data_IF_675165858205
#
_entry.id   IF_675165858205
#
_cell.length_a   1.000
_cell.length_b   1.000
_cell.length_c   1.000
_cell.angle_alpha   90.00
_cell.angle_beta   90.00
_cell.angle_gamma   90.00
#
_symmetry.space_group_name_H-M   'P 1'
#
loop_
_entity.id
_entity.type
_entity.pdbx_description
1 polymer ?
#
# COMPACT_ATOMS: atom_id res chain seq x y z
N UNK A 1 -47.44 31.26 16.29
CA UNK A 1 -46.58 29.88 16.38
C UNK A 1 -45.98 30.51 14.64
N UNK A 2 -44.25 30.65 14.93
CA UNK A 2 -43.60 31.03 13.87
C UNK A 2 -43.16 29.83 12.95
N UNK A 3 -42.90 29.84 12.11
CA UNK A 3 -42.57 28.82 10.91
C UNK A 3 -41.76 28.04 11.22
N UNK A 4 -40.11 28.32 12.04
CA UNK A 4 -39.54 27.26 12.98
C UNK A 4 -39.73 26.74 13.58
N UNK A 5 -40.61 27.35 14.22
CA UNK A 5 -41.54 26.11 15.54
C UNK A 5 -42.76 25.19 15.00
N UNK A 6 -43.23 25.59 13.74
CA UNK A 6 -44.31 24.63 13.10
C UNK A 6 -43.29 23.30 12.44
N UNK A 7 -42.01 23.89 11.88
CA UNK A 7 -40.95 23.06 11.33
C UNK A 7 -40.91 22.16 12.22
N UNK A 8 -40.30 22.20 14.06
CA UNK A 8 -39.44 21.52 14.91
C UNK A 8 -40.58 21.10 15.32
N UNK A 9 -41.88 20.93 15.33
CA UNK A 9 -42.55 20.47 15.92
C UNK A 9 -43.12 19.02 15.20
N UNK A 10 -43.45 19.50 13.84
CA UNK A 10 -43.83 18.33 12.43
C UNK A 10 -42.83 17.52 12.38
N UNK A 11 -41.61 17.61 12.52
CA UNK A 11 -40.32 17.03 11.99
C UNK A 11 -39.04 16.93 12.86
N UNK A 12 -39.38 17.20 14.09
CA UNK A 12 -37.98 16.79 15.24
C UNK A 12 -38.06 16.00 15.84
N UNK A 13 -38.52 15.25 15.55
CA UNK A 13 -38.56 13.60 15.39
C UNK A 13 -37.77 13.09 15.19
N UNK A 14 -36.68 13.09 14.00
CA UNK A 14 -35.65 12.33 13.82
C UNK A 14 -34.80 11.49 14.09
N UNK A 15 -36.03 10.28 14.95
CA UNK A 15 -35.46 9.28 15.25
C UNK A 15 -34.93 8.22 14.84
N UNK A 16 -35.92 8.07 13.32
CA UNK A 16 -35.59 7.13 12.16
C UNK A 16 -34.62 7.28 11.08
N UNK A 17 -34.02 8.82 10.90
CA UNK A 17 -33.50 9.16 9.94
C UNK A 17 -31.98 8.58 10.11
N UNK A 18 -31.78 8.71 11.11
CA UNK A 18 -30.39 8.22 11.76
C UNK A 18 -29.82 6.54 11.26
N UNK A 19 -30.67 5.56 10.71
CA UNK A 19 -30.40 4.19 10.61
C UNK A 19 -30.36 4.55 8.96
N UNK A 20 -30.70 4.90 8.05
CA UNK A 20 -30.98 5.70 6.72
C UNK A 20 -30.23 6.13 6.64
N UNK A 21 -29.10 7.15 7.09
CA UNK A 21 -28.33 8.43 7.29
C UNK A 21 -27.20 7.09 7.47
N UNK A 22 -27.02 6.47 8.21
CA UNK A 22 -25.84 5.91 9.22
C UNK A 22 -25.62 4.37 8.21
N UNK A 23 -26.88 3.84 7.32
CA UNK A 23 -26.40 3.06 6.24
C UNK A 23 -26.14 3.68 4.99
N UNK A 24 -26.16 4.77 4.43
CA UNK A 24 -25.84 5.22 3.37
C UNK A 24 -24.63 5.63 3.32
N UNK A 25 -24.33 6.16 5.06
CA UNK A 25 -23.27 6.75 5.11
C UNK A 25 -21.39 5.52 5.11
N UNK A 26 -22.22 4.50 5.52
CA UNK A 26 -21.46 3.06 6.05
C UNK A 26 -20.60 3.00 4.05
N UNK A 27 -22.24 3.33 3.42
CA UNK A 27 -21.23 2.76 1.73
C UNK A 27 -20.91 3.26 1.29
N UNK A 28 -20.27 4.77 1.80
CA UNK A 28 -19.56 5.78 1.05
C UNK A 28 -17.93 5.45 1.79
N UNK A 29 -18.23 5.35 2.91
CA UNK A 29 -16.60 5.08 3.79
C UNK A 29 -16.50 3.83 4.96
N UNK A 30 -16.21 2.96 4.45
CA UNK A 30 -16.06 2.31 5.31
C UNK A 30 -14.66 1.88 6.28
N UNK A 31 -14.15 2.26 7.68
CA UNK A 31 -13.02 1.84 8.30
C UNK A 31 -11.83 1.22 8.12
N UNK A 32 -13.03 -0.05 7.90
CA UNK A 32 -12.31 -1.32 7.78
C UNK A 32 -11.30 -1.73 6.20
N UNK A 33 -11.82 -0.67 4.81
CA UNK A 33 -11.42 -0.75 3.75
C UNK A 33 -10.33 0.21 4.08
N UNK A 34 -10.44 1.33 4.62
CA UNK A 34 -9.41 2.29 4.85
C UNK A 34 -8.43 1.85 5.64
N UNK A 35 -8.43 1.21 6.42
CA UNK A 35 -7.06 0.08 7.10
C UNK A 35 -6.93 -0.49 6.25
N UNK A 36 -7.82 -1.12 5.71
CA UNK A 36 -6.99 -2.30 4.96
C UNK A 36 -6.25 -1.50 3.93
N UNK A 37 -6.28 -0.82 3.37
CA UNK A 37 -5.81 0.14 2.38
C UNK A 37 -4.93 0.96 2.87
N UNK A 38 -4.27 1.37 4.05
CA UNK A 38 -3.59 1.66 4.82
C UNK A 38 -2.36 0.53 4.97
N UNK A 39 -2.66 -0.19 5.41
CA UNK A 39 -2.04 -1.47 5.52
C UNK A 39 -1.33 -2.20 4.29
N UNK A 40 -2.18 -2.29 3.16
CA UNK A 40 -1.59 -2.94 1.72
C UNK A 40 -0.93 -1.54 0.94
N UNK A 41 -0.82 -0.81 1.54
CA UNK A 41 -0.47 0.70 1.09
C UNK A 41 0.89 0.42 1.78
N UNK A 42 1.33 0.19 3.08
CA UNK A 42 2.73 0.79 3.67
C UNK A 42 3.01 -0.96 3.49
N UNK A 43 2.87 -2.13 2.82
CA UNK A 43 3.60 -3.19 2.27
C UNK A 43 4.18 -2.90 0.90
N UNK A 44 3.08 -2.80 0.36
CA UNK A 44 3.73 -2.28 -1.22
C UNK A 44 4.90 -1.33 -0.86
N UNK A 45 4.68 0.29 -0.78
CA UNK A 45 5.70 0.93 -0.47
C UNK A 45 7.05 0.09 0.22
N UNK A 46 7.14 -0.55 1.25
CA UNK A 46 8.13 -1.34 1.36
C UNK A 46 8.76 -2.27 0.62
N UNK A 47 8.41 -3.13 0.06
CA UNK A 47 8.52 -4.19 -1.15
C UNK A 47 9.19 -2.84 -2.21
N UNK A 48 8.20 -2.24 -2.69
CA UNK A 48 8.67 -1.28 -3.88
C UNK A 48 10.69 -0.51 -3.03
N UNK A 49 10.59 0.02 -1.79
CA UNK A 49 11.81 0.76 -1.66
C UNK A 49 13.17 -0.22 -1.41
N UNK A 50 12.44 -1.02 -1.06
CA UNK A 50 13.49 -2.24 -1.14
C UNK A 50 13.89 -3.20 -2.46
N UNK A 51 13.21 -2.95 -3.46
CA UNK A 51 13.19 -3.29 -4.64
C UNK A 51 14.53 -2.20 -5.31
N UNK A 52 14.10 -0.72 -5.09
CA UNK A 52 14.61 -0.05 -5.44
C UNK A 52 16.28 -0.12 -4.74
N UNK A 53 16.45 0.22 -3.29
CA UNK A 53 17.78 -0.17 -2.72
C UNK A 53 18.52 -1.23 -3.49
N UNK A 54 18.06 -2.49 -3.79
CA UNK A 54 18.48 -3.58 -4.20
C UNK A 54 19.09 -3.16 -5.65
N UNK A 55 18.55 -2.38 -6.47
CA UNK A 55 19.14 -2.18 -8.02
C UNK A 55 20.04 -0.82 -8.21
N UNK A 56 19.66 -0.11 -7.23
CA UNK A 56 20.29 0.78 -7.04
C UNK A 56 22.01 0.34 -6.43
N UNK A 57 22.17 -0.96 -5.41
CA UNK A 57 23.75 -1.13 -5.18
C UNK A 57 23.73 -2.44 -6.63
N UNK A 58 23.07 -2.77 -8.06
CA UNK A 58 23.34 -3.50 -8.67
C UNK A 58 24.12 -2.61 -10.05
N UNK A 59 23.26 -1.28 -9.65
CA UNK A 59 23.87 -0.32 -10.56
C UNK A 59 25.24 0.49 -10.39
N UNK A 60 25.57 0.27 -9.06
CA UNK A 60 27.31 0.55 -8.46
C UNK A 60 28.37 -0.70 -9.22
N UNK A 61 27.82 -1.94 -9.65
CA UNK A 61 28.35 -2.76 -9.81
C UNK A 61 28.41 -3.17 -11.88
N UNK A 62 27.45 -2.49 -11.90
CA UNK A 62 27.36 -2.43 -13.54
C UNK A 62 26.00 -1.75 -14.19
N UNK A 63 25.63 -1.92 -15.68
CA UNK A 63 24.72 -2.11 -16.47
C UNK A 63 23.82 -3.32 -16.24
N UNK A 64 22.77 -3.28 -15.16
CA UNK A 64 21.86 -4.21 -14.88
C UNK A 64 21.32 -4.93 -15.92
N UNK A 65 21.26 -6.27 -16.06
CA UNK A 65 20.39 -6.47 -17.55
C UNK A 65 18.68 -6.40 -17.09
N UNK A 66 17.54 -6.23 -17.95
CA UNK A 66 16.37 -5.61 -17.99
C UNK A 66 15.76 -6.78 -17.53
N UNK A 67 16.25 -8.63 -17.58
CA UNK A 67 16.14 -9.53 -17.46
C UNK A 67 16.11 -9.25 -15.86
N UNK A 68 17.20 -8.96 -15.45
CA UNK A 68 17.20 -9.24 -14.19
C UNK A 68 16.67 -8.37 -12.93
N UNK A 69 16.43 -6.98 -13.47
CA UNK A 69 15.70 -5.71 -13.29
C UNK A 69 13.96 -6.50 -12.67
N UNK A 70 13.49 -7.01 -14.04
CA UNK A 70 12.35 -7.54 -13.83
C UNK A 70 12.06 -8.55 -13.19
N UNK A 71 12.85 -9.76 -13.00
CA UNK A 71 13.23 -10.61 -12.34
C UNK A 71 12.96 -9.89 -10.47
N UNK A 72 13.29 -9.11 -10.13
CA UNK A 72 13.36 -8.20 -8.99
C UNK A 72 12.68 -7.51 -8.59
N UNK A 73 11.84 -6.74 -9.98
CA UNK A 73 10.38 -6.01 -9.65
C UNK A 73 9.09 -6.73 -9.28
N UNK A 74 9.19 -8.36 -9.60
CA UNK A 74 8.13 -9.04 -9.85
C UNK A 74 8.10 -9.85 -8.54
N UNK A 75 9.14 -9.71 -7.52
CA UNK A 75 9.03 -10.21 -6.26
C UNK A 75 8.43 -9.36 -5.23
N UNK A 76 7.62 -10.13 -4.39
CA UNK A 76 6.96 -9.53 -3.44
C UNK A 76 7.03 -9.97 -2.25
N UNK A 77 7.78 -11.27 -1.96
CA UNK A 77 8.21 -11.53 -0.39
C UNK A 77 9.35 -10.90 -0.32
N UNK A 78 9.22 -9.84 0.63
CA UNK A 78 10.24 -9.02 1.80
C UNK A 78 11.05 -10.16 2.65
N UNK A 79 10.96 -11.00 2.85
CA UNK A 79 12.13 -11.90 3.08
C UNK A 79 13.08 -12.01 2.30
N UNK A 80 12.58 -12.90 0.80
CA UNK A 80 13.69 -12.46 -0.41
C UNK A 80 14.35 -11.54 -0.84
N UNK A 81 13.79 -10.46 -1.11
CA UNK A 81 14.11 -8.77 -1.08
C UNK A 81 15.56 -8.83 -0.08
N UNK A 82 14.78 -8.98 1.02
CA UNK A 82 15.71 -8.96 2.40
C UNK A 82 17.50 -9.12 1.89
N UNK A 83 17.55 -11.07 1.68
CA UNK A 83 18.07 -11.84 1.20
C UNK A 83 19.13 -11.17 0.07
N UNK A 84 18.19 -10.71 -1.14
CA UNK A 84 18.89 -10.34 -2.16
C UNK A 84 19.54 -8.90 -1.80
N UNK A 85 19.03 -7.89 -0.95
CA UNK A 85 19.45 -6.63 -0.60
C UNK A 85 20.94 -6.95 0.10
N UNK A 86 20.99 -7.91 1.09
CA UNK A 86 22.22 -8.59 1.50
C UNK A 86 23.15 -9.08 0.81
N UNK A 87 22.78 -9.44 -0.67
CA UNK A 87 23.51 -10.37 -1.34
C UNK A 87 24.39 -9.47 -2.39
N UNK A 88 23.64 -8.49 -3.02
CA UNK A 88 23.59 -7.52 -3.84
C UNK A 88 25.23 -6.49 -3.26
N UNK A 89 25.03 -6.05 -1.88
CA UNK A 89 26.06 -5.34 -1.24
C UNK A 89 27.11 -6.12 -0.78
N UNK A 90 27.19 -7.54 -1.01
CA UNK A 90 28.32 -8.24 -0.77
C UNK A 90 29.19 -8.83 -1.75
N UNK A 91 27.88 -8.79 -3.24
CA UNK A 91 28.11 -9.04 -4.45
C UNK A 91 29.32 -8.26 -5.11
N UNK A 92 30.69 -8.94 -5.86
CA UNK A 92 31.36 -8.44 -6.08
C UNK A 92 31.50 -8.10 -8.02
N UNK A 93 30.27 -9.09 -8.52
CA UNK A 93 29.59 -8.50 -9.87
C UNK A 93 28.30 -8.87 -10.14
N UNK A 94 27.64 -8.28 -11.36
CA UNK A 94 26.05 -8.57 -11.45
C UNK A 94 26.06 -10.36 -11.88
N UNK A 95 27.22 -11.07 -12.50
CA UNK A 95 26.86 -12.17 -12.22
C UNK A 95 26.95 -12.90 -11.04
N UNK A 96 28.07 -12.59 -10.44
CA UNK A 96 28.19 -12.94 -8.74
C UNK A 96 26.86 -12.86 -7.91
N UNK A 97 25.90 -12.15 -8.52
CA UNK A 97 25.03 -12.07 -8.01
C UNK A 97 23.71 -12.93 -8.09
N UNK A 98 23.67 -13.16 -9.40
CA UNK A 98 22.78 -13.77 -10.29
C UNK A 98 23.04 -15.22 -9.93
N UNK A 99 24.12 -15.71 -9.61
CA UNK A 99 24.29 -17.21 -9.61
C UNK A 99 24.15 -17.49 -8.04
N UNK A 100 23.85 -16.16 -7.56
CA UNK A 100 23.66 -16.63 -5.80
C UNK A 100 22.10 -16.28 -5.26
N UNK A 101 21.63 -16.29 -6.53
CA UNK A 101 20.18 -15.30 -5.79
C UNK A 101 19.21 -16.26 -6.07
#
# INVERSE_FOLDING_TARGET
>A
MNITEYLYNKYGDYTKTSTEVYDMVRTLYDPAIEMKGKIEGKIEGKIEGKIEDILELLEDLGTVPESLATKIKEQKDLAVLSKWHKLAAKSDSLNDFEEKM
#
